data_IF_151951663579
#
_entry.id   IF_151951663579
#
_cell.length_a   1.000
_cell.length_b   1.000
_cell.length_c   1.000
_cell.angle_alpha   90.00
_cell.angle_beta   90.00
_cell.angle_gamma   90.00
#
_symmetry.space_group_name_H-M   'P 1'
#
loop_
_entity.id
_entity.type
_entity.pdbx_description
1 polymer ?
#
# COMPACT_ATOMS: atom_id res chain seq x y z
N UNK A 1 -3.20 15.47 15.63
CA UNK A 1 -2.54 14.01 15.23
C UNK A 1 -3.45 13.79 13.99
N UNK A 2 -3.17 12.97 12.93
CA UNK A 2 -3.32 13.13 11.31
C UNK A 2 -4.01 11.75 11.50
N UNK A 3 -5.02 10.68 10.49
CA UNK A 3 -5.36 9.66 10.14
C UNK A 3 -5.74 9.36 9.18
N UNK A 4 -5.35 8.71 8.45
CA UNK A 4 -5.68 8.59 6.70
C UNK A 4 -5.95 7.05 6.45
N UNK A 5 -6.57 6.99 5.19
CA UNK A 5 -7.34 5.54 5.03
C UNK A 5 -8.44 6.08 3.47
N UNK A 6 -8.12 5.06 2.46
CA UNK A 6 -8.82 4.66 1.35
C UNK A 6 -8.67 3.21 0.74
N UNK A 7 -10.21 3.47 0.44
CA UNK A 7 -11.23 2.25 -0.39
C UNK A 7 -11.30 2.59 -1.70
N UNK A 8 -11.18 0.99 -2.56
CA UNK A 8 -12.08 0.87 -3.61
C UNK A 8 -13.05 0.25 -3.70
N UNK A 9 -14.04 0.80 -4.34
CA UNK A 9 -15.55 0.52 -4.38
C UNK A 9 -15.86 0.28 -5.67
N UNK A 10 -16.85 -0.73 -5.97
CA UNK A 10 -17.34 -1.08 -7.11
C UNK A 10 -18.59 -0.25 -6.93
N UNK A 11 -19.18 0.60 -8.07
CA UNK A 11 -19.72 1.11 -8.56
C UNK A 11 -21.30 0.37 -9.54
N UNK A 12 -22.57 -0.30 -8.39
CA UNK A 12 -23.33 -1.30 -9.55
C UNK A 12 -22.25 -2.53 -9.64
N UNK A 13 -22.87 -3.34 -10.85
CA UNK A 13 -22.09 -4.96 -11.03
C UNK A 13 -20.87 -4.98 -11.88
N UNK A 14 -19.90 -4.94 -11.12
CA UNK A 14 -18.66 -4.69 -11.96
C UNK A 14 -18.09 -6.03 -12.81
N UNK A 15 -17.27 -5.99 -13.24
CA UNK A 15 -16.89 -7.32 -13.70
C UNK A 15 -16.12 -8.29 -13.25
N UNK A 16 -15.55 -9.52 -13.46
CA UNK A 16 -15.10 -10.44 -13.01
C UNK A 16 -13.29 -9.86 -13.00
N UNK A 17 -12.64 -8.66 -13.51
CA UNK A 17 -11.28 -8.10 -13.78
C UNK A 17 -11.24 -7.63 -12.42
N UNK A 18 -12.12 -6.57 -12.48
CA UNK A 18 -12.33 -5.73 -11.50
C UNK A 18 -12.62 -5.86 -10.31
N UNK A 19 -13.01 -7.21 -10.04
CA UNK A 19 -13.60 -7.79 -8.84
C UNK A 19 -12.07 -8.52 -8.55
N UNK A 20 -11.26 -8.76 -9.62
CA UNK A 20 -10.06 -9.71 -8.64
C UNK A 20 -8.95 -8.61 -8.61
N UNK A 21 -8.60 -7.54 -9.27
CA UNK A 21 -8.40 -6.29 -8.57
C UNK A 21 -8.17 -6.02 -7.76
N UNK A 22 -9.58 -5.97 -6.94
CA UNK A 22 -9.91 -5.58 -5.76
C UNK A 22 -9.71 -6.42 -5.08
N UNK A 23 -9.78 -7.25 -5.07
CA UNK A 23 -9.37 -9.06 -3.99
C UNK A 23 -7.29 -8.61 -3.76
N UNK A 24 -6.63 -8.64 -4.98
CA UNK A 24 -5.25 -8.82 -4.66
C UNK A 24 -5.16 -7.78 -4.11
N UNK A 25 -5.19 -6.28 -4.32
CA UNK A 25 -4.78 -4.98 -3.63
C UNK A 25 -5.31 -5.14 -2.00
N UNK A 26 -6.27 -5.42 -1.56
CA UNK A 26 -7.14 -5.61 -0.40
C UNK A 26 -6.00 -6.83 0.13
N UNK A 27 -5.38 -7.59 -0.56
CA UNK A 27 -4.44 -8.93 -0.02
C UNK A 27 -3.44 -8.58 -0.16
N UNK A 28 -2.79 -7.87 -0.91
CA UNK A 28 -1.84 -7.16 -0.65
C UNK A 28 -1.38 -5.56 0.87
N UNK A 29 -2.27 -4.90 0.60
CA UNK A 29 -2.48 -4.27 2.31
C UNK A 29 -2.53 -5.57 3.47
N UNK A 30 -3.50 -6.44 3.35
CA UNK A 30 -3.07 -7.17 4.71
C UNK A 30 -1.92 -8.06 4.50
N UNK A 31 -0.94 -8.62 3.53
CA UNK A 31 -0.07 -9.19 3.91
C UNK A 31 0.98 -7.79 3.73
N UNK A 32 1.26 -6.99 3.94
CA UNK A 32 2.09 -5.63 4.39
C UNK A 32 1.55 -5.63 5.82
N UNK A 33 0.74 -5.46 6.16
CA UNK A 33 0.52 -5.03 7.28
C UNK A 33 0.94 -6.35 8.41
N UNK A 34 0.52 -7.45 7.77
CA UNK A 34 0.90 -9.26 8.53
C UNK A 34 2.73 -8.98 8.69
N UNK A 35 3.63 -8.38 7.68
CA UNK A 35 4.64 -7.81 8.02
C UNK A 35 5.21 -6.85 8.89
N UNK A 36 4.22 -6.06 9.42
CA UNK A 36 4.56 -4.63 9.67
C UNK A 36 4.86 -4.88 11.36
N UNK A 37 6.03 -5.67 11.91
CA UNK A 37 5.89 -6.09 12.65
C UNK A 37 7.44 -5.63 13.42
N UNK A 38 7.32 -5.24 15.01
CA UNK A 38 8.28 -4.99 15.71
C UNK A 38 10.00 -6.06 15.10
N UNK A 39 10.69 -5.37 15.43
CA UNK A 39 11.75 -6.43 14.68
C UNK A 39 12.10 -6.26 13.04
N UNK A 40 11.35 -6.70 12.38
CA UNK A 40 11.16 -6.23 11.05
C UNK A 40 11.88 -5.22 10.08
N UNK A 41 12.07 -4.89 9.24
CA UNK A 41 12.56 -3.57 8.49
C UNK A 41 11.24 -3.50 7.36
N UNK A 42 11.23 -2.14 7.26
CA UNK A 42 10.38 -1.41 6.31
C UNK A 42 10.16 -2.07 4.82
N UNK A 43 11.56 -2.44 4.51
CA UNK A 43 12.00 -3.51 3.32
C UNK A 43 11.07 -4.81 3.29
N UNK A 44 11.10 -5.55 4.26
CA UNK A 44 10.32 -6.69 4.59
C UNK A 44 8.37 -6.83 4.36
N UNK A 45 7.64 -5.32 5.01
CA UNK A 45 6.56 -5.01 4.25
C UNK A 45 6.47 -4.42 2.93
N UNK A 46 7.59 -3.92 2.24
CA UNK A 46 7.51 -3.75 0.78
C UNK A 46 7.88 -5.24 -0.14
N UNK A 47 8.71 -6.27 0.52
CA UNK A 47 8.49 -7.62 -0.34
C UNK A 47 7.35 -7.96 0.10
N UNK A 48 6.52 -7.85 1.13
CA UNK A 48 5.32 -8.48 1.26
C UNK A 48 4.47 -7.86 0.09
N UNK A 49 4.18 -7.02 0.25
CA UNK A 49 3.07 -6.32 -0.77
C UNK A 49 3.47 -6.79 -2.20
N UNK A 50 5.06 -6.64 -2.80
CA UNK A 50 5.74 -6.85 -3.94
C UNK A 50 5.00 -8.44 -4.56
N UNK A 51 5.86 -9.29 -3.63
CA UNK A 51 5.89 -10.74 -3.68
C UNK A 51 3.92 -10.97 -3.80
N UNK A 52 3.30 -10.49 -2.71
CA UNK A 52 1.78 -10.65 -3.02
C UNK A 52 1.11 -10.39 -4.47
N UNK A 53 1.99 -9.28 -4.78
CA UNK A 53 0.86 -8.38 -6.13
C UNK A 53 1.68 -9.30 -7.57
N UNK A 54 3.00 -8.98 -7.41
CA UNK A 54 3.77 -9.77 -8.99
C UNK A 54 3.41 -10.76 -8.95
N UNK A 55 3.56 -12.16 -7.68
CA UNK A 55 2.94 -13.26 -7.68
C UNK A 55 1.98 -13.69 -8.67
N UNK A 56 0.83 -12.51 -8.28
CA UNK A 56 -1.03 -12.81 -9.27
C UNK A 56 -0.59 -12.34 -10.48
N UNK A 57 0.46 -11.65 -11.11
CA UNK A 57 0.33 -11.19 -12.41
C UNK A 57 0.04 -9.64 -12.76
N UNK A 58 -0.16 -9.08 -11.45
CA UNK A 58 -0.55 -7.43 -11.38
C UNK A 58 0.99 -6.62 -11.11
N UNK A 59 0.64 -5.37 -11.20
CA UNK A 59 1.38 -4.33 -11.70
C UNK A 59 1.62 -3.87 -10.08
N UNK A 60 2.70 -3.69 -9.19
CA UNK A 60 2.66 -2.13 -8.44
C UNK A 60 3.67 -1.02 -8.90
N UNK A 61 2.57 -0.12 -8.39
CA UNK A 61 3.13 1.33 -8.71
C UNK A 61 4.14 1.58 -7.73
N UNK A 62 5.48 2.11 -8.45
CA UNK A 62 6.82 2.96 -7.84
C UNK A 62 7.01 4.13 -7.40
N UNK A 63 6.20 5.16 -7.94
CA UNK A 63 6.36 5.97 -8.08
C UNK A 63 5.62 6.88 -6.57
N UNK A 64 4.69 5.92 -5.93
CA UNK A 64 4.34 6.41 -4.92
C UNK A 64 4.40 5.31 -3.58
N UNK A 65 4.20 6.13 -2.64
CA UNK A 65 4.54 4.85 -1.15
C UNK A 65 3.59 5.31 -0.02
N UNK A 66 3.67 4.53 0.71
CA UNK A 66 3.24 4.96 1.88
C UNK A 66 4.11 5.26 3.05
N UNK A 67 3.61 6.18 3.92
CA UNK A 67 4.06 7.25 4.76
C UNK A 67 4.15 7.22 6.15
N UNK A 68 5.33 7.60 7.38
CA UNK A 68 5.04 8.10 8.34
C UNK A 68 3.89 8.92 8.63
N UNK A 69 2.97 8.51 9.57
CA UNK A 69 1.54 9.82 9.94
C UNK A 69 1.81 9.49 11.45
N UNK A 70 1.37 10.97 12.00
CA UNK A 70 1.30 11.22 13.16
C UNK A 70 0.89 13.00 13.33
N UNK A 71 1.69 13.24 13.59
CA UNK A 71 1.90 14.93 14.01
C UNK A 71 1.76 15.69 12.86
N UNK A 72 2.38 15.05 11.77
CA UNK A 72 2.06 15.73 10.20
C UNK A 72 1.40 14.59 9.23
N UNK A 73 0.91 14.85 8.15
CA UNK A 73 0.18 14.03 7.70
C UNK A 73 1.01 13.36 6.65
N UNK A 74 2.35 13.60 6.18
CA UNK A 74 2.92 12.78 5.69
C UNK A 74 4.50 13.39 6.39
N UNK A 75 5.03 11.94 7.29
CA UNK A 75 6.33 11.72 7.60
C UNK A 75 7.42 10.53 7.49
N UNK A 76 8.45 10.76 8.18
CA UNK A 76 9.37 9.51 7.68
C UNK A 76 8.70 8.59 8.54
N UNK A 77 9.31 7.27 8.23
CA UNK A 77 9.89 6.83 7.31
C UNK A 77 9.28 6.38 6.01
N UNK A 78 8.96 6.88 4.93
CA UNK A 78 8.54 6.12 3.64
C UNK A 78 8.58 4.47 3.47
N UNK A 79 7.18 3.91 3.13
CA UNK A 79 6.83 3.05 2.65
C UNK A 79 6.88 2.33 1.61
N UNK A 80 7.81 1.85 0.85
CA UNK A 80 7.41 1.82 -0.60
C UNK A 80 6.70 0.34 -0.76
N UNK A 81 6.00 0.35 -1.33
CA UNK A 81 5.49 -1.24 -1.88
C UNK A 81 5.73 -2.23 -2.54
N UNK A 82 7.38 -1.57 -2.84
CA UNK A 82 8.39 -2.53 -3.32
C UNK A 82 9.93 -2.47 -3.40
N UNK A 83 10.44 -3.59 -2.68
CA UNK A 83 11.74 -3.30 -2.36
C UNK A 83 12.08 -4.68 -2.36
N UNK A 84 13.66 -4.80 -1.35
CA UNK A 84 14.12 -6.15 -0.61
C UNK A 84 13.85 -6.25 0.72
N UNK A 85 13.49 -7.54 0.99
CA UNK A 85 13.48 -8.17 3.21
C UNK A 85 14.56 -7.55 3.50
N UNK A 86 14.52 -7.05 4.71
CA UNK A 86 15.88 -6.68 5.38
C UNK A 86 16.42 -5.62 5.21
N UNK A 87 15.86 -4.97 4.48
CA UNK A 87 16.39 -3.21 3.93
C UNK A 87 15.39 -2.33 4.80
N UNK A 88 16.22 -0.91 4.91
CA UNK A 88 15.17 0.25 5.17
C UNK A 88 15.17 -0.03 6.56
N UNK A 89 14.35 1.04 7.36
CA UNK A 89 14.23 1.55 8.43
C UNK A 89 14.00 0.00 9.46
N UNK A 90 14.54 -0.05 11.07
CA UNK A 90 13.73 -1.02 11.68
C UNK A 90 12.88 -0.86 12.15
N UNK A 91 11.67 -1.68 12.34
CA UNK A 91 10.10 -1.11 12.74
C UNK A 91 10.42 -1.38 14.53
N UNK A 92 9.85 -0.47 15.10
CA UNK A 92 9.64 -0.50 16.39
C UNK A 92 8.13 -0.31 17.37
N UNK A 93 8.10 -0.81 18.03
CA UNK A 93 6.88 -0.59 18.71
C UNK A 93 6.48 1.20 18.86
N UNK A 94 5.68 1.07 18.87
CA UNK A 94 5.00 2.98 18.71
C UNK A 94 5.08 3.96 17.46
N UNK A 95 5.83 2.63 16.24
CA UNK A 95 6.03 3.78 14.87
C UNK A 95 4.55 3.50 14.69
N UNK A 96 3.90 4.34 13.53
CA UNK A 96 2.52 4.79 12.90
C UNK A 96 2.78 4.91 11.75
N UNK A 97 2.06 4.37 10.75
CA UNK A 97 2.32 4.40 9.40
C UNK A 97 0.64 4.01 8.07
N UNK A 98 0.89 4.98 7.33
CA UNK A 98 -0.26 4.72 6.08
C UNK A 98 0.23 4.19 5.17
N UNK A 99 -0.04 2.17 5.14
CA UNK A 99 0.00 1.67 4.16
C UNK A 99 -0.84 1.32 2.89
N UNK A 100 -0.38 1.71 2.12
CA UNK A 100 -1.18 1.80 0.45
C UNK A 100 -0.80 1.19 -0.80
N UNK A 101 -0.54 0.26 -0.79
CA UNK A 101 -0.51 -0.31 -1.68
C UNK A 101 -1.56 -0.22 -2.98
N UNK A 102 -1.37 -0.24 -4.18
CA UNK A 102 -1.35 0.50 -5.57
C UNK A 102 -1.38 -0.49 -6.46
N UNK A 103 -2.45 -1.23 -6.84
CA UNK A 103 -2.06 -2.02 -7.77
C UNK A 103 -2.98 -2.02 -8.98
N UNK A 104 -2.13 -2.35 -10.22
CA UNK A 104 -2.22 -2.38 -11.29
C UNK A 104 -2.61 -3.71 -12.11
N UNK A 105 -3.67 -3.90 -13.47
CA UNK A 105 -3.41 -4.85 -13.96
C UNK A 105 -2.62 -5.18 -14.80
N UNK A 106 -1.99 -3.86 -15.67
CA UNK A 106 -1.21 -4.04 -16.32
C UNK A 106 0.50 -4.10 -15.85
N UNK A 107 1.61 -2.91 -16.78
CA UNK A 107 2.43 -2.44 -15.31
C UNK A 107 2.26 -1.73 -14.52
N UNK A 108 3.32 -1.36 -13.55
CA UNK A 108 3.44 -0.79 -12.40
C UNK A 108 3.26 1.02 -13.00
N UNK A 109 3.48 1.50 -14.26
CA UNK A 109 3.99 2.69 -14.84
C UNK A 109 2.91 3.67 -14.89
N UNK A 110 3.02 4.77 -14.37
CA UNK A 110 2.02 6.08 -14.27
C UNK A 110 2.47 6.83 -15.09
N UNK A 111 1.70 8.02 -14.90
CA UNK A 111 2.20 9.38 -15.37
C UNK A 111 1.00 10.68 -14.99
N UNK A 112 1.79 11.87 -14.72
CA UNK A 112 0.64 12.65 -14.21
C UNK A 112 -0.16 13.43 -15.39
N UNK A 113 -1.86 13.57 -15.16
CA UNK A 113 -2.12 14.64 -16.05
C UNK A 113 -1.75 16.29 -16.19
N UNK A 114 -2.19 17.02 -17.21
CA UNK A 114 -1.75 18.33 -17.21
C UNK A 114 -2.71 19.30 -15.48
N UNK A 115 -3.33 18.61 -14.83
CA UNK A 115 -3.65 18.94 -13.41
C UNK A 115 -2.73 19.34 -12.79
N UNK A 116 -1.52 18.61 -12.98
CA UNK A 116 -0.53 17.81 -11.78
C UNK A 116 -0.65 17.22 -11.03
N UNK A 117 -1.90 16.65 -10.60
CA UNK A 117 -2.29 15.95 -9.31
C UNK A 117 -3.03 14.76 -10.05
N UNK A 118 -3.67 14.55 -10.99
CA UNK A 118 -4.56 12.75 -11.43
C UNK A 118 -3.25 12.11 -12.02
N UNK A 119 -3.14 10.86 -11.43
CA UNK A 119 -2.28 10.03 -11.71
C UNK A 119 -2.73 9.14 -12.44
N UNK A 120 -2.87 8.29 -13.50
CA UNK A 120 -3.08 7.28 -14.41
C UNK A 120 -1.96 6.24 -14.94
N UNK A 121 -2.72 5.66 -14.62
CA UNK A 121 -1.56 4.15 -15.71
C UNK A 121 -0.95 4.40 -16.97
N UNK A 122 -0.05 4.38 -16.97
CA UNK A 122 0.39 4.67 -18.71
C UNK A 122 -0.20 3.90 -19.66
N UNK A 123 -0.76 3.18 -19.35
CA UNK A 123 -1.26 1.99 -20.45
C UNK A 123 -2.75 1.81 -20.71
N UNK A 124 -3.36 3.08 -19.66
CA UNK A 124 -4.71 3.44 -19.26
C UNK A 124 -5.33 1.92 -18.49
N UNK A 125 -4.90 0.86 -18.43
CA UNK A 125 -5.82 -0.08 -17.62
C UNK A 125 -6.13 0.23 -16.28
N UNK A 126 -6.97 -0.34 -15.86
CA UNK A 126 -7.28 -0.66 -14.12
C UNK A 126 -6.16 -0.41 -13.26
N UNK A 127 -6.79 0.43 -12.24
CA UNK A 127 -5.71 0.79 -10.90
C UNK A 127 -6.94 0.49 -9.60
N UNK A 128 -5.85 0.41 -8.52
CA UNK A 128 -7.02 -0.34 -7.53
C UNK A 128 -5.97 0.44 -6.12
N UNK A 129 -6.40 0.74 -5.08
CA UNK A 129 -6.08 1.50 -3.84
C UNK A 129 -6.94 1.05 -2.87
N UNK A 130 -5.73 0.89 -1.84
CA UNK A 130 -6.58 0.32 -0.18
C UNK A 130 -5.29 1.05 0.51
N UNK A 131 -5.92 1.85 1.63
CA UNK A 131 -5.27 1.80 2.88
C UNK A 131 -5.61 1.71 4.55
N UNK A 132 -4.80 1.60 5.11
CA UNK A 132 -4.65 1.94 6.61
C UNK A 132 -3.62 2.71 7.33
N UNK A 133 -3.83 3.54 8.16
CA UNK A 133 -3.16 3.70 9.32
C UNK A 133 -2.68 2.61 10.05
N UNK A 134 -1.68 2.08 10.05
CA UNK A 134 -1.21 1.22 11.31
C UNK A 134 -0.35 1.55 12.39
N UNK A 135 -0.46 0.70 13.51
CA UNK A 135 0.50 0.97 14.64
C UNK A 135 1.46 -0.18 14.56
N UNK A 136 2.63 -0.16 14.35
CA UNK A 136 3.58 -1.67 15.38
C UNK A 136 3.31 -1.52 16.67
N UNK A 137 3.22 -2.36 17.04
CA UNK A 137 3.17 -3.25 18.84
C UNK A 137 3.99 -3.92 19.05
N UNK A 138 4.11 -4.40 20.65
CA UNK A 138 5.03 -5.22 20.66
C UNK A 138 4.30 -6.79 20.15
N UNK A 139 2.84 -6.59 19.81
CA UNK A 139 2.53 -7.78 19.00
C UNK A 139 2.66 -8.39 17.69
N UNK A 140 1.02 -8.14 17.58
CA UNK A 140 -0.06 -7.88 16.18
C UNK A 140 0.23 -6.21 15.55
N UNK A 141 0.65 -5.80 14.60
CA UNK A 141 0.54 -4.52 14.25
C UNK A 141 -1.29 -4.45 14.62
N UNK A 142 -1.21 -3.10 15.23
CA UNK A 142 -3.02 -2.82 15.28
C UNK A 142 -3.45 -1.89 13.86
N UNK A 143 -4.45 -2.08 13.48
CA UNK A 143 -5.50 -1.14 12.58
C UNK A 143 -6.12 -0.27 13.32
N UNK A 144 -5.64 0.87 12.98
CA UNK A 144 -6.03 2.11 13.77
C UNK A 144 -7.56 3.07 13.12
N UNK A 145 -7.89 2.31 11.47
CA UNK A 145 -8.49 3.17 10.79
C UNK A 145 -9.70 1.90 10.27
N UNK A 146 -10.14 0.99 10.94
CA UNK A 146 -10.60 -0.21 10.62
C UNK A 146 -12.41 0.44 10.82
N UNK A 147 -13.56 0.58 9.99
CA UNK A 147 -14.85 0.91 10.34
C UNK A 147 -15.89 -0.42 10.85
#
# INVERSE_FOLDING_TARGET
YHGDTAITVGVGKIGEEAQRLLEVTKGALAAGIAAARAGNRVGDISWAIQNYVESRGYGVVREYTGHGIGSQMHEDPQIPNFGQPRRGPLLRPGMTFALEPMVTIGDGRTRVLSDNWTVVTLDGQLSAHFEHTIAVTEDEPEILTRL
#
